data_IF_542301932914
#
_entry.id   IF_542301932914
#
_cell.length_a   1.000
_cell.length_b   1.000
_cell.length_c   1.000
_cell.angle_alpha   90.00
_cell.angle_beta   90.00
_cell.angle_gamma   90.00
#
_symmetry.space_group_name_H-M   'P 1'
#
loop_
_entity.id
_entity.type
_entity.pdbx_description
1 polymer ?
#
# COMPACT_ATOMS: atom_id res chain seq x y z
N UNK A 1 11.86 33.25 24.94
CA UNK A 1 12.03 34.76 24.46
C UNK A 1 13.20 34.54 23.46
N UNK A 2 13.00 34.73 21.93
CA UNK A 2 14.12 34.55 21.13
C UNK A 2 14.98 33.52 21.01
N UNK A 3 14.91 32.61 19.70
CA UNK A 3 15.79 32.58 18.90
C UNK A 3 15.63 32.20 17.13
N UNK A 4 16.37 33.88 16.94
CA UNK A 4 16.16 34.40 15.40
C UNK A 4 16.56 33.09 14.26
N UNK A 5 15.64 32.73 13.58
CA UNK A 5 16.26 32.46 11.86
C UNK A 5 15.62 33.48 11.04
N UNK A 6 17.30 33.88 10.64
CA UNK A 6 17.12 35.05 9.42
C UNK A 6 16.69 34.23 7.98
N UNK A 7 16.00 34.79 7.56
CA UNK A 7 15.82 34.05 5.74
C UNK A 7 16.01 35.07 5.03
N UNK A 8 17.41 34.92 4.10
CA UNK A 8 17.93 35.48 3.02
C UNK A 8 17.14 35.26 1.72
N UNK A 9 16.60 36.81 1.45
CA UNK A 9 16.20 36.91 0.48
C UNK A 9 16.78 37.19 -0.99
N UNK A 10 17.73 36.85 -1.23
CA UNK A 10 18.18 36.85 -2.35
C UNK A 10 19.46 35.64 -3.09
N UNK A 11 18.37 34.88 -3.43
CA UNK A 11 18.83 33.83 -4.58
C UNK A 11 17.60 32.70 -4.61
N UNK A 12 16.90 32.43 -5.33
CA UNK A 12 16.05 31.45 -5.26
C UNK A 12 16.14 29.60 -5.47
N UNK A 13 17.07 29.52 -4.10
CA UNK A 13 16.85 28.04 -3.60
C UNK A 13 17.04 28.27 -2.22
N UNK A 14 16.09 27.41 -1.36
CA UNK A 14 16.22 27.35 0.23
C UNK A 14 16.63 26.01 0.29
N UNK A 15 18.22 26.14 0.69
CA UNK A 15 18.75 25.02 1.53
C UNK A 15 18.87 25.67 3.03
N UNK A 16 18.06 24.61 3.67
CA UNK A 16 18.78 24.77 5.46
C UNK A 16 19.60 23.87 5.64
N UNK A 17 20.53 24.89 5.71
CA UNK A 17 21.52 23.80 6.01
C UNK A 17 22.30 24.32 7.30
N UNK A 18 21.81 23.06 8.54
CA UNK A 18 22.86 22.60 9.72
C UNK A 18 24.00 22.94 9.34
N UNK A 19 25.39 23.28 9.36
CA UNK A 19 26.50 23.65 9.08
C UNK A 19 27.14 21.99 9.42
N UNK A 20 27.57 21.17 8.20
CA UNK A 20 29.01 20.40 7.79
C UNK A 20 29.08 20.41 6.22
N UNK A 21 29.59 21.02 5.93
CA UNK A 21 30.11 21.46 4.34
C UNK A 21 31.17 19.68 4.14
N UNK A 22 30.62 19.65 2.67
CA UNK A 22 31.87 19.17 1.87
C UNK A 22 31.58 19.50 0.36
N UNK A 23 32.58 19.96 -0.31
CA UNK A 23 32.16 20.53 -1.32
C UNK A 23 32.02 19.62 -2.87
N UNK A 24 31.50 19.84 -3.94
CA UNK A 24 31.47 20.54 -5.19
C UNK A 24 29.97 20.17 -5.79
N UNK A 25 29.86 20.89 -6.95
CA UNK A 25 28.72 21.00 -8.19
C UNK A 25 29.05 19.96 -9.06
N UNK A 26 27.68 18.83 -9.32
CA UNK A 26 27.52 18.82 -10.30
C UNK A 26 26.31 17.67 -10.65
N UNK A 27 24.97 18.39 -11.25
CA UNK A 27 24.00 17.80 -11.87
C UNK A 27 23.83 16.09 -12.42
N UNK A 28 22.43 15.66 -12.35
CA UNK A 28 22.06 14.56 -13.85
C UNK A 28 23.06 13.30 -12.70
N UNK A 29 22.60 12.38 -12.58
CA UNK A 29 21.94 11.09 -13.26
C UNK A 29 21.22 10.36 -12.26
N UNK A 30 19.89 9.34 -12.73
CA UNK A 30 19.68 7.93 -12.21
C UNK A 30 20.48 6.87 -12.67
N UNK A 31 22.08 7.17 -12.12
CA UNK A 31 22.31 5.44 -12.66
C UNK A 31 22.32 4.40 -11.51
N UNK A 32 21.74 3.44 -12.54
CA UNK A 32 21.63 2.36 -12.23
C UNK A 32 23.02 1.14 -11.54
N UNK A 33 23.27 0.51 -11.07
CA UNK A 33 24.85 -0.18 -10.47
C UNK A 33 24.61 -1.09 -11.81
N UNK A 34 25.60 -0.77 -12.87
CA UNK A 34 25.89 -1.99 -14.02
C UNK A 34 27.53 -1.83 -12.94
N UNK A 35 27.55 -3.33 -13.22
CA UNK A 35 28.98 -3.93 -13.18
C UNK A 35 29.84 -3.21 -13.75
N UNK A 36 30.87 -2.81 -13.07
CA UNK A 36 31.79 -2.05 -14.01
C UNK A 36 32.97 -2.94 -14.69
N UNK A 37 33.02 -3.63 -15.70
CA UNK A 37 33.61 -4.65 -15.98
C UNK A 37 35.68 -4.46 -15.97
N UNK A 38 35.72 -3.17 -15.35
CA UNK A 38 37.30 -2.87 -14.85
C UNK A 38 37.48 -2.60 -13.62
N UNK A 39 36.53 -2.98 -12.98
CA UNK A 39 36.05 -3.29 -11.27
C UNK A 39 37.63 -4.47 -10.60
N UNK A 40 38.84 -4.16 -10.01
CA UNK A 40 39.23 -4.89 -10.30
C UNK A 40 38.97 -6.32 -8.96
N UNK A 41 38.97 -7.30 -9.31
CA UNK A 41 38.12 -8.42 -8.51
C UNK A 41 38.66 -8.73 -7.23
N UNK A 42 37.67 -8.34 -6.25
CA UNK A 42 37.83 -8.35 -4.90
C UNK A 42 38.76 -9.23 -4.24
N UNK A 43 39.76 -8.91 -3.59
CA UNK A 43 40.61 -9.50 -2.93
C UNK A 43 40.12 -10.88 -2.21
N UNK A 44 40.43 -11.81 -3.04
CA UNK A 44 40.74 -13.18 -1.81
C UNK A 44 40.70 -12.98 -0.33
N UNK A 45 39.47 -13.49 0.11
CA UNK A 45 39.01 -12.77 1.28
C UNK A 45 39.36 -14.09 2.38
N UNK A 46 40.08 -14.79 2.24
CA UNK A 46 40.22 -16.09 2.39
C UNK A 46 39.55 -17.28 2.87
N UNK A 47 38.48 -16.64 3.06
CA UNK A 47 37.19 -17.46 2.97
C UNK A 47 37.44 -18.88 2.41
N UNK A 48 38.05 -19.84 2.47
CA UNK A 48 37.90 -20.96 2.18
C UNK A 48 36.26 -21.73 1.86
N UNK A 49 36.21 -21.62 0.45
CA UNK A 49 35.18 -22.52 0.28
C UNK A 49 35.24 -23.72 0.58
N UNK A 50 34.39 -24.33 2.03
CA UNK A 50 34.46 -25.23 2.02
C UNK A 50 33.43 -25.99 1.01
N UNK A 51 34.25 -27.02 0.21
CA UNK A 51 33.09 -28.08 -0.73
C UNK A 51 32.45 -28.97 0.52
N UNK A 52 31.10 -28.25 0.44
CA UNK A 52 30.28 -29.06 1.27
C UNK A 52 30.15 -30.23 0.21
N UNK A 53 30.95 -31.37 0.52
CA UNK A 53 30.58 -33.17 -0.09
C UNK A 53 28.88 -32.90 -0.10
N UNK A 54 28.43 -32.96 -0.82
CA UNK A 54 27.10 -33.76 -1.53
C UNK A 54 26.81 -34.66 -0.25
N UNK A 55 26.12 -34.37 0.36
CA UNK A 55 26.12 -35.76 1.35
C UNK A 55 24.42 -36.84 0.37
N UNK A 56 25.10 -37.37 -0.11
CA UNK A 56 24.54 -38.67 -1.03
C UNK A 56 23.64 -39.44 0.36
N UNK A 57 22.25 -39.38 0.97
CA UNK A 57 21.18 -39.72 1.42
C UNK A 57 21.33 -40.59 0.83
N UNK A 58 21.57 -41.71 0.78
CA UNK A 58 20.61 -43.13 0.30
C UNK A 58 19.70 -43.12 0.87
N UNK A 59 18.12 -42.91 0.96
CA UNK A 59 16.83 -43.19 1.32
C UNK A 59 16.51 -44.20 1.16
N UNK A 60 15.97 -45.28 1.99
CA UNK A 60 15.13 -46.52 1.80
C UNK A 60 14.46 -46.56 0.41
N UNK A 61 14.00 -47.29 -0.27
CA UNK A 61 13.34 -47.18 -1.13
C UNK A 61 11.90 -47.26 -0.28
N UNK A 62 11.26 -47.65 0.77
CA UNK A 62 10.29 -47.61 1.39
C UNK A 62 10.11 -46.27 1.94
N UNK A 63 10.87 -45.50 1.98
CA UNK A 63 10.85 -43.57 2.44
C UNK A 63 10.62 -43.07 1.28
N UNK A 64 10.84 -43.25 -0.01
CA UNK A 64 11.06 -42.44 -0.98
C UNK A 64 9.30 -43.26 -1.34
N UNK A 65 9.06 -43.97 -1.28
CA UNK A 65 7.57 -44.50 -1.58
C UNK A 65 6.43 -43.88 -0.86
N UNK A 66 6.75 -43.82 0.20
CA UNK A 66 5.32 -42.89 1.43
C UNK A 66 6.21 -41.25 1.13
N UNK A 67 6.85 -40.69 0.52
CA UNK A 67 7.69 -39.40 0.47
C UNK A 67 6.50 -39.06 -1.33
N UNK A 68 6.21 -40.30 -1.94
CA UNK A 68 5.62 -39.91 -3.38
C UNK A 68 4.00 -40.35 -3.25
N UNK A 69 3.83 -40.80 -1.99
CA UNK A 69 2.60 -41.03 -1.62
C UNK A 69 1.73 -40.05 -0.98
N UNK A 70 2.88 -39.16 0.03
CA UNK A 70 2.09 -38.27 0.46
C UNK A 70 1.92 -36.63 -0.36
N UNK A 71 2.93 -36.84 -0.88
CA UNK A 71 3.47 -35.41 -1.58
C UNK A 71 2.77 -35.67 -2.92
N UNK A 72 1.61 -35.53 -3.58
CA UNK A 72 1.50 -35.48 -4.89
C UNK A 72 0.78 -33.97 -4.57
N UNK A 73 2.28 -33.04 -5.38
CA UNK A 73 1.84 -31.84 -5.89
C UNK A 73 0.87 -31.11 -6.83
N UNK A 74 0.63 -32.20 -7.50
CA UNK A 74 -0.25 -32.26 -8.37
C UNK A 74 -2.22 -32.40 -7.85
N UNK A 75 -2.42 -32.88 -6.76
CA UNK A 75 -3.84 -33.13 -6.14
C UNK A 75 -3.84 -31.89 -5.37
N UNK A 76 -2.80 -31.12 -4.64
CA UNK A 76 -3.51 -30.42 -3.63
C UNK A 76 -3.55 -28.71 -4.96
N UNK A 77 -3.15 -28.88 -6.28
CA UNK A 77 -2.92 -27.88 -7.59
C UNK A 77 -4.80 -28.49 -8.07
N UNK A 78 -5.10 -29.32 -8.13
CA UNK A 78 -5.93 -29.86 -8.95
C UNK A 78 -7.68 -29.98 -8.39
N UNK A 79 -7.95 -29.68 -6.96
CA UNK A 79 -9.28 -29.73 -6.14
C UNK A 79 -9.78 -28.12 -6.67
N UNK A 80 -9.09 -27.17 -7.49
CA UNK A 80 -9.87 -25.78 -7.81
C UNK A 80 -10.18 -26.47 -9.42
N UNK A 81 -10.21 -27.12 -9.97
CA UNK A 81 -10.31 -26.99 -11.80
C UNK A 81 -11.47 -28.18 -12.04
N UNK A 82 -12.81 -28.41 -11.25
CA UNK A 82 -13.71 -29.09 -12.00
C UNK A 82 -14.51 -27.95 -12.89
N UNK A 83 -14.01 -27.91 -14.28
CA UNK A 83 -15.29 -27.55 -15.44
C UNK A 83 -16.69 -28.74 -14.53
N UNK A 84 -17.61 -28.07 -14.13
CA UNK A 84 -18.70 -28.62 -14.76
C UNK A 84 -19.16 -27.53 -15.92
N UNK A 85 -19.53 -28.22 -17.01
CA UNK A 85 -20.17 -27.51 -17.98
C UNK A 85 -21.77 -27.75 -17.28
N UNK A 86 -22.08 -26.69 -16.71
CA UNK A 86 -23.45 -26.11 -16.15
C UNK A 86 -23.34 -24.77 -16.71
N UNK A 87 -24.13 -24.72 -17.56
CA UNK A 87 -24.63 -23.22 -18.09
C UNK A 87 -25.26 -22.42 -16.70
N UNK A 88 -24.61 -22.30 -15.86
CA UNK A 88 -25.29 -21.11 -15.12
C UNK A 88 -24.65 -19.92 -15.47
N UNK A 89 -25.30 -18.58 -16.00
CA UNK A 89 -24.83 -17.55 -15.97
C UNK A 89 -24.68 -16.81 -14.81
N UNK A 90 -23.88 -17.32 -13.54
CA UNK A 90 -24.02 -16.76 -12.34
C UNK A 90 -23.22 -15.98 -12.31
N UNK A 91 -23.55 -14.35 -12.74
CA UNK A 91 -22.81 -13.06 -12.64
C UNK A 91 -22.44 -13.21 -10.99
N UNK A 92 -20.75 -12.56 -11.78
CA UNK A 92 -20.16 -12.44 -10.60
C UNK A 92 -20.77 -11.29 -9.45
N UNK A 93 -20.99 -11.94 -7.65
CA UNK A 93 -21.69 -11.37 -7.15
C UNK A 93 -20.82 -10.85 -5.72
N UNK A 94 -20.86 -9.79 -5.49
CA UNK A 94 -20.56 -8.94 -4.05
C UNK A 94 -20.99 -9.82 -3.38
N UNK A 95 -20.49 -10.95 -2.06
CA UNK A 95 -20.25 -11.92 -0.84
C UNK A 95 -21.16 -10.73 -0.06
N UNK A 96 -20.70 -9.50 0.36
CA UNK A 96 -20.88 -8.70 1.30
C UNK A 96 -22.32 -7.75 1.23
N UNK A 97 -22.82 -8.00 -0.04
CA UNK A 97 -24.31 -6.86 -0.33
C UNK A 97 -25.30 -7.04 0.71
N UNK A 98 -25.16 -8.55 1.06
CA UNK A 98 -26.73 -8.86 1.29
C UNK A 98 -26.50 -8.38 3.15
N UNK A 99 -25.10 -8.07 3.41
CA UNK A 99 -24.58 -8.08 5.05
C UNK A 99 -25.62 -6.88 5.26
N UNK A 100 -25.72 -7.06 6.94
CA UNK A 100 -26.24 -5.36 7.08
C UNK A 100 -25.04 -4.24 7.53
N UNK A 101 -25.06 -2.95 6.98
CA UNK A 101 -23.58 -2.45 7.70
C UNK A 101 -23.39 -2.21 8.39
N UNK A 102 -22.20 -1.81 9.41
CA UNK A 102 -21.48 -1.75 10.32
C UNK A 102 -20.59 -0.61 10.39
N UNK A 103 -20.61 0.08 10.83
CA UNK A 103 -19.47 1.54 10.74
C UNK A 103 -18.80 1.79 12.03
N UNK A 104 -17.49 2.19 11.56
CA UNK A 104 -16.49 2.00 12.69
C UNK A 104 -16.42 3.16 13.21
N UNK A 105 -16.37 3.37 14.13
CA UNK A 105 -16.50 4.19 15.33
C UNK A 105 -18.25 4.98 15.37
N UNK A 106 -19.30 4.06 15.19
CA UNK A 106 -20.75 4.93 14.55
C UNK A 106 -20.13 5.89 13.47
N UNK A 107 -19.69 5.95 12.58
CA UNK A 107 -19.35 6.91 11.75
C UNK A 107 -19.77 6.60 10.11
N UNK A 108 -21.03 7.23 10.24
CA UNK A 108 -21.79 6.98 8.43
C UNK A 108 -20.74 7.24 7.61
N UNK A 109 -19.93 7.99 7.92
CA UNK A 109 -18.53 8.14 6.42
C UNK A 109 -17.87 6.81 6.11
N UNK A 110 -17.57 5.79 7.23
CA UNK A 110 -16.81 5.36 7.76
C UNK A 110 -17.43 3.30 7.60
N UNK A 111 -18.47 3.29 6.84
CA UNK A 111 -18.70 1.76 7.04
C UNK A 111 -17.98 0.57 6.70
N UNK A 112 -17.91 -0.53 7.20
CA UNK A 112 -17.12 -1.29 7.08
C UNK A 112 -17.78 -2.28 5.83
N UNK A 113 -16.74 -2.76 5.51
CA UNK A 113 -16.95 -3.91 3.95
C UNK A 113 -16.72 -5.00 5.05
N UNK A 114 -16.04 -6.03 5.80
CA UNK A 114 -16.39 -6.74 7.01
C UNK A 114 -15.32 -6.00 8.21
N UNK A 115 -15.90 -6.74 9.59
CA UNK A 115 -15.27 -6.86 10.18
C UNK A 115 -14.37 -8.04 10.98
N UNK A 116 -13.63 -8.41 11.04
CA UNK A 116 -12.26 -9.71 11.21
C UNK A 116 -11.06 -9.78 10.37
N UNK A 117 -11.11 -11.13 10.43
CA UNK A 117 -10.15 -11.81 9.39
C UNK A 117 -10.58 -12.46 8.18
N UNK A 118 -11.04 -11.97 6.98
CA UNK A 118 -11.41 -12.42 5.50
C UNK A 118 -10.44 -12.81 4.67
N UNK A 119 -10.63 -13.59 3.49
CA UNK A 119 -9.85 -13.54 2.73
C UNK A 119 -10.21 -13.30 1.12
N UNK A 120 -9.88 -12.05 1.32
CA UNK A 120 -9.86 -11.91 -0.21
C UNK A 120 -9.45 -12.11 -1.36
N UNK A 121 -9.72 -13.12 -2.30
CA UNK A 121 -9.03 -13.02 -3.61
C UNK A 121 -9.09 -12.42 -4.50
N UNK A 122 -8.29 -11.90 -5.55
CA UNK A 122 -8.29 -10.95 -6.56
C UNK A 122 -9.62 -10.62 -7.35
N UNK A 123 -10.60 -12.08 -7.45
CA UNK A 123 -11.53 -12.06 -8.22
C UNK A 123 -12.69 -11.14 -7.27
N UNK A 124 -12.88 -11.75 -5.95
CA UNK A 124 -13.93 -11.16 -4.75
C UNK A 124 -13.39 -9.55 -4.79
N UNK A 125 -11.91 -8.93 -5.32
CA UNK A 125 -12.29 -7.53 -5.07
C UNK A 125 -11.99 -6.44 -6.20
N UNK A 126 -12.15 -7.20 -7.64
CA UNK A 126 -12.46 -6.98 -8.94
C UNK A 126 -14.38 -7.00 -8.56
N UNK A 127 -14.82 -7.84 -8.16
CA UNK A 127 -16.36 -7.89 -8.15
C UNK A 127 -16.91 -6.38 -7.12
N UNK A 128 -16.12 -6.63 -5.95
CA UNK A 128 -16.24 -5.39 -5.16
C UNK A 128 -16.11 -4.42 -5.80
N UNK A 129 -15.18 -3.95 -6.08
CA UNK A 129 -14.44 -2.41 -6.41
C UNK A 129 -15.15 -2.20 -8.05
N UNK A 130 -15.65 -3.14 -9.13
CA UNK A 130 -15.96 -2.98 -10.38
C UNK A 130 -17.47 -3.95 -10.77
N UNK A 131 -17.62 -4.95 -10.59
CA UNK A 131 -19.12 -6.22 -11.35
C UNK A 131 -20.34 -5.43 -10.23
N UNK A 132 -19.81 -5.76 -9.19
CA UNK A 132 -21.07 -5.48 -8.64
C UNK A 132 -20.96 -4.27 -6.37
N UNK A 133 -20.44 -3.73 -7.43
CA UNK A 133 -19.93 -2.36 -6.44
C UNK A 133 -21.69 -1.48 -5.33
N UNK A 134 -21.37 -2.60 -4.00
CA UNK A 134 -22.76 -1.94 -2.67
C UNK A 134 -22.11 -0.55 -2.29
N UNK A 135 -22.86 0.58 -2.52
CA UNK A 135 -22.38 1.60 -2.79
C UNK A 135 -22.83 2.06 -0.77
N UNK A 136 -23.32 1.23 -0.24
CA UNK A 136 -23.91 1.04 1.31
C UNK A 136 -22.38 1.13 2.28
N UNK A 137 -21.96 0.44 1.37
CA UNK A 137 -20.53 0.14 2.07
C UNK A 137 -19.01 0.96 1.50
N UNK A 138 -18.83 1.66 1.13
CA UNK A 138 -18.13 3.09 0.67
C UNK A 138 -18.16 3.85 1.70
N UNK A 139 -16.86 4.20 2.26
CA UNK A 139 -16.48 5.19 2.93
C UNK A 139 -16.30 6.10 1.62
N UNK A 140 -17.29 7.25 2.60
CA UNK A 140 -16.98 9.01 1.48
C UNK A 140 -16.28 9.75 2.49
N UNK A 141 -15.24 9.43 3.69
CA UNK A 141 -14.51 9.75 4.74
C UNK A 141 -13.55 8.71 4.57
N UNK A 142 -12.11 9.14 4.71
CA UNK A 142 -11.04 8.30 5.42
C UNK A 142 -11.12 7.40 6.72
N UNK A 143 -10.35 6.05 6.57
CA UNK A 143 -10.88 5.78 8.12
C UNK A 143 -9.53 5.77 8.91
N UNK A 144 -9.31 6.59 9.86
CA UNK A 144 -8.45 6.68 10.54
C UNK A 144 -8.26 5.85 12.23
N UNK A 145 -7.11 5.79 12.54
CA UNK A 145 -7.36 5.25 13.98
C UNK A 145 -7.36 3.62 13.86
N UNK A 146 -7.30 3.06 13.13
CA UNK A 146 -7.86 1.40 12.56
C UNK A 146 -6.55 1.11 13.53
N UNK A 147 -7.14 -0.12 14.46
CA UNK A 147 -5.92 -0.93 15.36
C UNK A 147 -7.08 -2.42 15.22
N UNK A 148 -7.78 -2.76 14.69
CA UNK A 148 -8.32 -3.88 14.09
C UNK A 148 -8.24 -4.75 13.66
N UNK A 149 -8.54 -5.67 12.77
CA UNK A 149 -8.98 -6.31 11.56
C UNK A 149 -9.92 -6.35 10.99
N UNK A 150 -9.82 -5.68 9.76
CA UNK A 150 -11.15 -5.22 9.33
C UNK A 150 -10.98 -4.30 7.67
N UNK A 151 -11.91 -4.76 6.78
CA UNK A 151 -11.84 -3.58 5.83
C UNK A 151 -12.36 -2.78 5.15
N UNK A 152 -12.31 -1.99 3.93
CA UNK A 152 -13.10 -0.40 3.69
C UNK A 152 -12.76 -0.68 2.31
N UNK A 153 -13.78 -0.20 1.81
CA UNK A 153 -13.65 0.29 0.25
C UNK A 153 -13.64 2.03 0.49
N UNK A 154 -12.92 2.47 -0.02
CA UNK A 154 -12.81 3.93 0.15
C UNK A 154 -12.90 4.59 -1.04
N UNK A 155 -14.18 5.59 -1.41
CA UNK A 155 -14.44 6.70 -2.79
C UNK A 155 -13.52 7.68 -2.23
N UNK A 156 -11.98 7.23 -3.33
CA UNK A 156 -11.05 8.18 -3.49
C UNK A 156 -11.24 9.86 -3.90
N UNK A 157 -11.88 10.11 -4.49
CA UNK A 157 -12.75 10.77 -5.30
C UNK A 157 -13.61 11.97 -4.57
N UNK A 158 -13.78 11.83 -3.01
CA UNK A 158 -14.46 12.01 -2.25
C UNK A 158 -13.77 12.79 -0.81
N UNK A 159 -12.25 12.40 -0.94
CA UNK A 159 -11.50 12.95 -0.18
C UNK A 159 -10.81 14.15 -0.79
N UNK A 160 -10.31 14.83 0.23
CA UNK A 160 -9.37 16.17 0.03
C UNK A 160 -8.26 15.92 -1.34
N UNK A 161 -7.29 14.93 -1.25
CA UNK A 161 -6.94 14.40 -2.26
C UNK A 161 -7.00 12.73 -2.56
N UNK A 162 -6.64 12.47 -3.44
CA UNK A 162 -7.03 11.17 -3.61
C UNK A 162 -5.80 10.30 -3.03
N UNK A 163 -4.69 10.89 -2.90
CA UNK A 163 -3.46 10.03 -2.48
C UNK A 163 -3.66 10.53 -0.73
N UNK A 164 -4.72 11.03 -0.09
CA UNK A 164 -4.19 10.81 1.54
C UNK A 164 -4.89 9.57 2.06
N UNK A 165 -5.69 9.13 1.13
CA UNK A 165 -6.65 7.65 1.33
C UNK A 165 -5.77 6.53 2.36
N UNK A 166 -4.16 6.66 2.23
CA UNK A 166 -3.83 6.16 2.78
C UNK A 166 -2.93 6.28 4.44
N UNK A 167 -3.42 7.68 4.15
CA UNK A 167 -2.53 8.61 5.62
C UNK A 167 -3.26 8.34 6.59
N UNK A 168 -2.85 7.90 7.82
CA UNK A 168 -3.32 7.75 9.22
C UNK A 168 -2.31 7.74 10.35
N UNK A 169 -2.76 8.15 11.58
CA UNK A 169 -2.15 8.59 12.37
C UNK A 169 -1.69 7.78 13.83
N UNK A 170 -1.87 6.58 12.97
CA UNK A 170 -1.16 4.98 14.00
C UNK A 170 0.32 4.88 13.53
N UNK A 171 0.70 5.82 12.34
CA UNK A 171 1.99 5.46 12.24
C UNK A 171 2.29 5.38 10.56
N UNK A 172 3.38 4.70 10.22
CA UNK A 172 4.13 4.43 8.80
C UNK A 172 4.17 3.22 8.56
N UNK A 173 3.76 2.86 7.09
CA UNK A 173 3.50 1.49 6.88
C UNK A 173 4.84 1.71 5.66
N UNK A 174 5.78 0.73 5.52
CA UNK A 174 6.65 0.35 4.32
C UNK A 174 6.48 -0.48 3.56
N UNK A 175 6.42 -0.61 2.41
CA UNK A 175 6.01 -1.60 1.24
C UNK A 175 6.89 -2.44 1.37
N UNK A 176 6.17 -3.90 1.65
CA UNK A 176 6.92 -5.10 1.46
C UNK A 176 6.89 -5.81 0.50
N UNK A 177 5.66 -6.11 -0.38
CA UNK A 177 4.92 -6.31 -1.62
C UNK A 177 4.77 -5.78 -2.35
N UNK A 178 4.28 -6.31 -3.53
CA UNK A 178 3.21 -5.71 -4.89
C UNK A 178 2.65 -7.08 -5.39
N UNK A 179 1.54 -8.29 -5.68
CA UNK A 179 0.75 -8.65 -6.33
C UNK A 179 0.29 -7.89 -7.66
N UNK A 180 0.02 -8.51 -8.52
CA UNK A 180 -1.33 -7.75 -9.80
C UNK A 180 -1.66 -8.81 -10.45
N UNK A 181 -2.57 -8.81 -11.02
CA UNK A 181 -2.96 -9.73 -11.94
C UNK A 181 -4.00 -9.14 -12.78
N UNK A 182 -4.25 -9.30 -14.17
CA UNK A 182 -4.68 -9.06 -15.30
C UNK A 182 -6.22 -9.60 -15.28
N UNK A 183 -7.01 -8.64 -15.18
CA UNK A 183 -8.58 -9.31 -16.14
C UNK A 183 -9.06 -8.52 -16.96
N UNK A 184 -9.38 -9.43 -17.75
CA UNK A 184 -10.39 -9.21 -18.93
C UNK A 184 -12.07 -9.10 -18.75
N UNK A 185 -12.99 -8.29 -18.62
CA UNK A 185 -14.05 -8.59 -18.19
C UNK A 185 -15.49 -8.10 -19.85
N UNK A 186 -16.28 -9.14 -19.56
CA UNK A 186 -17.41 -8.68 -20.70
C UNK A 186 -19.00 -8.98 -19.98
N UNK A 187 -19.40 -7.92 -20.62
CA UNK A 187 -20.81 -7.94 -19.99
C UNK A 187 -20.95 -7.89 -18.44
N UNK A 188 -20.17 -7.23 -17.75
CA UNK A 188 -20.06 -7.46 -16.34
C UNK A 188 -19.37 -9.00 -15.78
N UNK A 189 -18.80 -9.75 -16.30
CA UNK A 189 -18.07 -11.20 -15.80
C UNK A 189 -17.38 -11.55 -16.33
N UNK A 190 -16.10 -11.92 -15.03
CA UNK A 190 -14.34 -11.96 -15.43
C UNK A 190 -14.44 -13.29 -16.82
N UNK A 191 -13.90 -12.96 -18.02
CA UNK A 191 -13.63 -13.90 -18.96
C UNK A 191 -12.38 -14.87 -18.62
N UNK A 192 -11.46 -13.86 -18.06
CA UNK A 192 -10.23 -14.59 -18.42
C UNK A 192 -9.64 -13.23 -17.15
N UNK A 193 -8.65 -14.27 -16.63
CA UNK A 193 -7.55 -13.50 -15.47
C UNK A 193 -5.92 -14.17 -15.77
N UNK A 194 -4.88 -13.38 -15.59
CA UNK A 194 -3.46 -13.97 -15.52
C UNK A 194 -2.57 -13.17 -14.39
N UNK A 195 -1.93 -14.14 -14.05
CA UNK A 195 -0.71 -13.13 -13.04
C UNK A 195 0.22 -12.40 -13.82
N UNK A 196 0.85 -11.00 -13.48
CA UNK A 196 1.84 -10.69 -14.00
C UNK A 196 2.78 -10.59 -13.18
N UNK A 197 3.87 -11.37 -13.83
CA UNK A 197 5.12 -11.30 -13.30
C UNK A 197 5.81 -10.22 -13.27
N UNK A 198 7.19 -9.44 -12.77
CA UNK A 198 8.24 -8.83 -13.15
C UNK A 198 7.70 -7.57 -13.38
N UNK A 199 8.82 -6.88 -14.34
CA UNK A 199 9.02 -5.10 -14.59
C UNK A 199 7.78 -5.10 -15.72
N UNK A 200 7.05 -6.12 -15.96
CA UNK A 200 5.66 -6.15 -16.85
C UNK A 200 4.73 -5.26 -16.07
N UNK A 201 4.36 -5.11 -14.35
CA UNK A 201 3.72 -4.38 -13.74
C UNK A 201 3.43 -2.90 -14.54
N UNK A 202 4.21 -1.96 -14.72
CA UNK A 202 4.36 -0.52 -14.79
C UNK A 202 4.30 -0.17 -16.80
N UNK A 203 4.07 -1.76 -17.79
CA UNK A 203 4.26 -1.36 -19.42
C UNK A 203 3.04 -2.11 -19.82
N UNK A 204 2.55 -2.86 -19.13
CA UNK A 204 1.39 -3.27 -20.26
C UNK A 204 0.19 -2.66 -20.58
N UNK A 205 -0.09 -2.29 -21.74
CA UNK A 205 -1.31 -1.51 -22.54
C UNK A 205 -2.41 -2.44 -22.17
N UNK A 206 -3.15 -2.15 -21.62
CA UNK A 206 -4.48 -2.77 -21.08
C UNK A 206 -5.61 -2.18 -22.42
N UNK A 207 -6.12 -3.33 -23.15
CA UNK A 207 -7.55 -3.07 -23.88
C UNK A 207 -8.24 -2.75 -23.45
N UNK A 208 -9.23 -2.34 -24.47
CA UNK A 208 -10.78 -2.11 -23.86
C UNK A 208 -11.19 -2.96 -22.76
N UNK A 209 -11.73 -3.33 -22.02
CA UNK A 209 -12.48 -3.96 -21.25
C UNK A 209 -11.34 -4.92 -20.36
N UNK A 210 -9.91 -4.42 -20.31
CA UNK A 210 -9.16 -5.14 -19.46
C UNK A 210 -8.74 -3.69 -18.25
N UNK A 211 -8.60 -4.91 -17.28
CA UNK A 211 -8.31 -4.47 -16.15
C UNK A 211 -6.86 -4.75 -15.37
N UNK A 212 -6.03 -4.09 -14.93
CA UNK A 212 -4.87 -4.28 -13.69
C UNK A 212 -5.21 -4.37 -12.83
N UNK A 213 -5.32 -5.19 -11.72
CA UNK A 213 -6.05 -5.25 -10.02
C UNK A 213 -4.59 -5.46 -9.70
N UNK A 214 -3.95 -4.31 -8.62
CA UNK A 214 -2.65 -4.15 -7.82
C UNK A 214 -2.98 -4.50 -6.54
N UNK A 215 -2.36 -5.23 -5.80
CA UNK A 215 -2.50 -5.40 -4.90
C UNK A 215 -0.78 -5.16 -3.88
N UNK A 216 -1.02 -3.95 -2.98
CA UNK A 216 0.36 -4.40 -2.03
C UNK A 216 0.34 -4.24 -0.90
N UNK A 217 1.01 -4.48 -0.47
CA UNK A 217 1.10 -5.35 0.92
C UNK A 217 1.91 -4.33 1.80
N UNK A 218 1.76 -3.59 2.68
CA UNK A 218 2.77 -2.82 3.47
C UNK A 218 2.62 -3.22 5.25
N UNK A 219 3.49 -3.42 6.03
CA UNK A 219 4.22 -4.15 6.82
C UNK A 219 4.20 -2.57 7.81
N UNK A 220 3.89 -2.24 8.75
CA UNK A 220 3.65 -1.26 10.25
C UNK A 220 5.47 -1.41 10.46
N UNK A 221 5.77 -0.25 10.71
CA UNK A 221 7.15 0.19 10.61
C UNK A 221 7.48 -0.23 12.15
N UNK A 222 6.97 0.07 13.27
CA UNK A 222 6.49 -0.35 14.32
C UNK A 222 6.16 -1.81 14.61
N UNK A 223 5.52 -2.07 14.49
CA UNK A 223 4.82 -3.39 14.67
C UNK A 223 4.71 -4.47 13.53
N UNK A 224 5.57 -5.38 13.34
CA UNK A 224 5.59 -6.18 12.25
C UNK A 224 4.80 -7.45 11.95
N UNK A 225 3.83 -7.95 12.87
CA UNK A 225 2.74 -8.57 12.79
C UNK A 225 1.42 -7.58 12.64
N UNK A 226 1.22 -6.37 12.17
CA UNK A 226 0.49 -5.48 11.90
C UNK A 226 0.35 -4.98 10.41
N UNK A 227 -0.48 -5.07 10.05
CA UNK A 227 0.13 -5.08 7.94
C UNK A 227 -1.14 -4.21 7.45
N UNK A 228 -1.15 -3.99 6.07
CA UNK A 228 -2.16 -3.13 5.57
C UNK A 228 -1.63 -3.49 4.41
N UNK A 229 -3.34 -4.33 3.44
CA UNK A 229 -3.11 -4.37 2.41
C UNK A 229 -3.93 -3.63 1.36
N UNK A 230 -3.19 -3.07 0.54
CA UNK A 230 -4.32 -2.22 -0.51
C UNK A 230 -4.52 -2.86 -1.44
N UNK A 231 -5.71 -2.88 -2.53
CA UNK A 231 -6.44 -3.01 -3.46
C UNK A 231 -7.03 -1.90 -4.96
N UNK A 232 -5.70 -1.92 -5.27
CA UNK A 232 -6.64 -0.41 -6.67
C UNK A 232 -7.02 -1.05 -7.44
N UNK A 233 -7.47 -0.75 -8.90
CA UNK A 233 -7.12 -1.21 -9.96
C UNK A 233 -7.24 -0.08 -11.09
N UNK A 234 -6.52 -0.40 -12.02
CA UNK A 234 -6.63 0.40 -13.42
C UNK A 234 -6.95 0.15 -14.53
N UNK A 235 -7.66 0.93 -14.93
CA UNK A 235 -8.38 0.40 -16.51
C UNK A 235 -7.31 0.98 -17.72
N UNK A 236 -7.92 0.54 -19.22
CA UNK A 236 -7.56 0.88 -20.38
C UNK A 236 -6.62 2.37 -20.46
N UNK A 237 -7.02 3.23 -19.44
CA UNK A 237 -6.28 4.81 -20.05
C UNK A 237 -4.87 4.82 -19.25
N UNK A 238 -4.98 3.69 -18.15
CA UNK A 238 -3.82 3.41 -17.42
C UNK A 238 -3.90 4.69 -16.18
N UNK A 239 -5.23 5.07 -15.85
CA UNK A 239 -5.76 5.77 -15.05
C UNK A 239 -6.45 4.53 -13.39
N UNK A 240 -5.63 4.83 -12.17
CA UNK A 240 -6.48 4.47 -11.30
C UNK A 240 -7.67 4.35 -11.24
N UNK A 241 -9.06 3.43 -10.75
CA UNK A 241 -10.23 3.82 -10.68
C UNK A 241 -10.06 4.61 -9.14
N UNK A 242 -11.48 5.24 -9.22
CA UNK A 242 -11.56 6.29 -7.78
C UNK A 242 -12.00 5.53 -6.93
N UNK A 243 -12.02 4.18 -7.12
CA UNK A 243 -12.50 2.99 -5.60
C UNK A 243 -11.05 2.41 -5.34
N UNK A 244 -10.78 2.26 -4.01
CA UNK A 244 -9.79 1.67 -3.75
C UNK A 244 -10.10 0.77 -1.94
N UNK A 245 -9.60 -0.47 -1.77
CA UNK A 245 -10.13 -1.15 -1.14
C UNK A 245 -8.53 -1.22 -0.11
N UNK A 246 -9.04 -0.98 1.39
CA UNK A 246 -7.99 -0.92 2.12
C UNK A 246 -8.29 -2.56 3.25
N UNK A 247 -7.28 -3.26 3.68
CA UNK A 247 -7.53 -4.01 4.54
C UNK A 247 -6.32 -4.19 5.80
N UNK A 248 -7.05 -4.23 7.05
CA UNK A 248 -5.70 -4.32 8.22
C UNK A 248 -5.82 -5.28 8.50
N UNK A 249 -4.61 -5.99 9.26
CA UNK A 249 -4.46 -7.76 9.49
C UNK A 249 -3.16 -7.41 10.41
N UNK A 250 -3.82 -7.54 11.66
CA UNK A 250 -2.88 -8.76 13.00
C UNK A 250 -2.82 -10.15 12.27
N UNK A 251 -1.38 -10.48 12.02
CA UNK A 251 -0.84 -11.55 12.08
C UNK A 251 -1.49 -12.06 13.68
N UNK A 252 -0.85 -11.77 14.90
CA UNK A 252 -1.17 -12.49 16.13
C UNK A 252 -2.59 -11.41 16.34
N UNK A 253 -2.75 -11.54 17.88
CA UNK A 253 -4.09 -10.81 18.47
C UNK A 253 -4.03 -9.46 18.07
N UNK A 254 -4.92 -9.37 18.17
CA UNK A 254 -5.29 -7.50 18.19
C UNK A 254 -4.82 -6.44 19.15
N UNK A 255 -4.13 -5.37 18.94
CA UNK A 255 -3.82 -4.79 20.14
C UNK A 255 -3.53 -3.24 19.77
N UNK A 256 -3.23 -2.02 20.78
CA UNK A 256 -3.16 -1.12 20.76
C UNK A 256 -2.03 -0.87 19.67
N UNK A 257 -2.08 0.58 18.90
CA UNK A 257 -0.74 0.80 17.28
C UNK A 257 -0.61 2.05 17.92
N UNK A 258 0.54 2.72 18.36
CA UNK A 258 0.91 3.55 17.83
C UNK A 258 2.16 4.53 17.27
N UNK A 259 2.09 5.65 16.50
CA UNK A 259 3.54 5.51 16.13
C UNK A 259 4.65 5.19 16.20
N UNK A 260 6.14 5.22 15.46
CA UNK A 260 6.85 5.29 16.13
C UNK A 260 7.66 6.78 16.35
N UNK A 261 8.06 6.73 17.16
CA UNK A 261 8.71 7.97 17.84
C UNK A 261 10.13 8.40 17.14
N UNK A 262 10.71 9.67 16.91
CA UNK A 262 11.48 10.29 16.51
C UNK A 262 12.96 9.91 17.14
N UNK A 263 13.96 9.21 16.67
CA UNK A 263 15.18 9.32 18.12
C UNK A 263 15.41 10.41 18.63
N UNK A 264 15.48 11.93 17.80
CA UNK A 264 16.14 12.75 18.55
C UNK A 264 15.36 13.68 19.27
N UNK A 265 14.03 13.63 18.89
CA UNK A 265 12.71 14.56 19.70
C UNK A 265 12.31 13.77 20.32
N UNK A 266 12.07 12.14 20.40
CA UNK A 266 11.04 11.11 21.22
C UNK A 266 10.02 11.59 20.79
N UNK A 267 9.34 12.15 19.96
CA UNK A 267 7.94 12.89 19.39
C UNK A 267 7.35 11.49 18.38
N UNK A 268 6.22 11.28 18.84
CA UNK A 268 5.37 10.49 17.41
C UNK A 268 5.32 11.13 15.85
N UNK A 269 5.74 10.27 15.43
CA UNK A 269 5.89 11.08 14.10
C UNK A 269 4.73 10.54 13.10
N UNK A 270 4.16 11.32 13.14
CA UNK A 270 2.80 11.18 12.23
C UNK A 270 2.82 11.80 10.71
N UNK A 271 3.24 11.30 9.48
CA UNK A 271 3.34 11.47 7.95
C UNK A 271 2.21 12.81 7.83
N UNK A 272 2.29 14.04 7.73
CA UNK A 272 1.51 14.80 7.04
C UNK A 272 1.04 14.31 5.59
N UNK A 273 -0.52 14.51 5.49
CA UNK A 273 -0.86 14.12 4.42
C UNK A 273 -0.75 15.27 3.18
N UNK A 274 -0.69 14.65 1.74
CA UNK A 274 -0.29 14.76 0.38
C UNK A 274 -0.82 16.46 0.10
N UNK A 275 -2.40 16.27 0.72
CA UNK A 275 -2.85 17.88 0.52
C UNK A 275 -2.48 18.37 1.20
N UNK A 276 -2.17 18.76 2.60
CA UNK A 276 -1.58 19.74 3.51
C UNK A 276 -0.25 20.29 2.96
N UNK A 277 0.99 19.02 2.86
CA UNK A 277 1.93 19.34 2.03
C UNK A 277 1.60 20.22 0.89
N UNK A 278 1.01 19.61 -0.17
CA UNK A 278 0.82 20.74 -1.79
C UNK A 278 -0.16 22.14 -1.40
N UNK A 279 -0.69 22.32 -0.20
CA UNK A 279 -1.08 23.53 -0.07
C UNK A 279 -0.09 24.35 1.05
N UNK A 280 0.59 23.99 1.79
CA UNK A 280 1.65 24.54 2.31
C UNK A 280 2.74 24.92 1.28
N UNK A 281 2.96 24.19 0.30
CA UNK A 281 3.68 24.38 -0.82
C UNK A 281 3.64 25.77 -1.86
N UNK A 282 1.95 25.50 -1.99
CA UNK A 282 1.73 26.59 -2.72
C UNK A 282 1.02 28.28 -2.15
N UNK A 283 1.10 27.98 -0.78
CA UNK A 283 1.04 29.24 0.21
C UNK A 283 2.71 29.99 0.73
N UNK A 284 3.58 28.78 0.71
CA UNK A 284 5.14 29.12 0.61
C UNK A 284 5.76 30.09 -0.59
N UNK A 285 5.10 29.99 -1.89
CA UNK A 285 4.93 30.43 -3.15
C UNK A 285 4.37 32.02 -3.06
N UNK A 286 3.72 32.17 -2.18
CA UNK A 286 3.70 33.74 -1.45
C UNK A 286 4.04 34.79 -0.48
N UNK A 287 3.90 35.71 -0.51
CA UNK A 287 4.52 37.04 0.48
C UNK A 287 4.41 36.52 1.93
N UNK A 288 3.77 35.46 1.89
CA UNK A 288 2.92 35.23 3.50
C UNK A 288 4.05 34.51 4.53
N UNK A 289 4.49 34.71 5.47
CA UNK A 289 5.36 34.89 6.44
C UNK A 289 4.87 33.06 7.39
N UNK A 290 5.72 32.47 7.62
CA UNK A 290 5.48 30.84 7.90
C UNK A 290 4.67 30.63 9.11
N UNK A 291 4.80 31.53 10.13
CA UNK A 291 3.66 31.47 11.07
C UNK A 291 2.73 31.65 10.53
N UNK A 292 2.18 32.49 9.77
CA UNK A 292 0.84 32.52 9.05
C UNK A 292 0.35 31.52 8.42
N UNK A 293 1.09 30.77 7.68
CA UNK A 293 0.87 29.88 6.80
C UNK A 293 0.21 28.80 7.72
N UNK A 294 1.54 28.22 8.69
CA UNK A 294 0.78 27.40 9.83
C UNK A 294 -0.86 27.70 10.58
N UNK A 295 -0.78 28.59 11.04
CA UNK A 295 -1.99 28.80 11.61
C UNK A 295 -3.08 28.71 10.70
N UNK A 296 -2.97 29.72 9.54
CA UNK A 296 -4.34 28.99 8.31
C UNK A 296 -4.34 27.42 7.93
N UNK A 297 -3.09 27.12 8.15
CA UNK A 297 -3.55 25.39 7.50
C UNK A 297 -3.96 24.59 9.00
N UNK A 298 -3.82 25.11 9.79
CA UNK A 298 -4.43 24.13 11.33
C UNK A 298 -5.33 24.69 11.40
N UNK A 299 -5.80 26.07 11.24
CA UNK A 299 -7.61 26.79 11.14
C UNK A 299 -8.75 25.82 9.93
N UNK A 300 -7.52 25.34 8.69
CA UNK A 300 -8.27 24.66 7.75
C UNK A 300 -8.68 23.35 7.67
N UNK A 301 -7.95 22.54 8.79
CA UNK A 301 -8.12 21.60 9.30
C UNK A 301 -8.85 21.06 10.58
N UNK A 302 -9.57 22.62 11.01
CA UNK A 302 -10.71 22.20 11.72
C UNK A 302 -9.78 22.61 13.26
N UNK A 303 -8.72 23.20 13.33
CA UNK A 303 -8.16 23.18 14.46
C UNK A 303 -7.88 21.93 15.42
N UNK A 304 -7.09 22.14 16.99
CA UNK A 304 -6.75 21.06 17.31
C UNK A 304 -7.85 19.91 18.13
N UNK A 305 -9.20 20.91 18.17
CA UNK A 305 -10.39 20.24 18.66
C UNK A 305 -11.35 19.64 17.48
N UNK A 306 -11.19 20.07 16.26
CA UNK A 306 -12.14 19.13 15.15
C UNK A 306 -10.91 18.61 14.22
N UNK A 307 -9.90 18.85 14.19
CA UNK A 307 -9.30 17.96 13.02
C UNK A 307 -9.54 16.45 13.45
N UNK A 308 -10.29 15.84 12.23
CA UNK A 308 -10.56 14.16 12.27
C UNK A 308 -9.59 13.35 12.41
N UNK A 309 -7.96 13.85 11.70
CA UNK A 309 -7.00 13.53 11.26
C UNK A 309 -5.60 14.10 11.42
N UNK A 310 -4.90 13.77 12.30
CA UNK A 310 -3.62 14.99 12.72
C UNK A 310 -3.04 14.81 11.64
N UNK A 311 -2.72 13.99 11.03
CA UNK A 311 -2.42 14.12 9.68
C UNK A 311 -2.47 15.34 8.73
N UNK A 312 -3.65 16.12 8.91
CA UNK A 312 -4.02 17.04 8.35
C UNK A 312 -3.51 18.53 8.22
N UNK A 313 -2.97 18.66 9.68
CA UNK A 313 -2.37 19.39 10.28
C UNK A 313 -0.94 19.23 9.77
N UNK A 314 -0.22 20.97 9.67
CA UNK A 314 1.10 21.05 9.41
C UNK A 314 2.05 20.50 10.31
#
# INVERSE_FOLDING_TARGET
MWTNGMIDVTNRNLSAVADVRDENNDVQDFDWFGQDPCAPLPPDDGLSTVEVNEIQVDLPEEIIQVLYQEVNPLLESATISTFTSDENDQKARNPFKEQKTIYFENDKGTPYLYKGKEQLTFDTAITILLLDVDTSKICTKRPNGIEENACFVIDRSRLRNQEDWLITDIGTFENHRGSARLYKTEDGEIKYSAKIKGREKNTAKLGRDEYLVKRVYYRHKKYTDFSRITTTITDHTGCELQLGLVEYRFQDQEHHVSPHKNPRSGKSFVPVAPYTRKSILEKAKGHKGPTTIFDEEVEASGGIFKCDVMADMP
#
